data_IF_538731269451
#
_entry.id   IF_538731269451
#
_cell.length_a   1.000
_cell.length_b   1.000
_cell.length_c   1.000
_cell.angle_alpha   90.00
_cell.angle_beta   90.00
_cell.angle_gamma   90.00
#
_symmetry.space_group_name_H-M   'P 1'
#
loop_
_entity.id
_entity.type
_entity.pdbx_description
1 polymer ?
#
# COMPACT_ATOMS: atom_id res chain seq x y z
N UNK A 1 -16.64 6.31 -19.69
CA UNK A 1 -15.80 6.68 -18.39
C UNK A 1 -14.94 5.46 -17.80
N UNK A 2 -13.80 5.30 -18.01
CA UNK A 2 -13.10 3.93 -17.63
C UNK A 2 -12.79 4.43 -16.12
N UNK A 3 -13.95 3.72 -15.77
CA UNK A 3 -13.84 3.56 -13.71
C UNK A 3 -13.35 2.38 -13.92
N UNK A 4 -11.86 1.85 -14.19
CA UNK A 4 -10.72 0.84 -13.76
C UNK A 4 -10.52 1.34 -11.87
N UNK A 5 -11.03 0.20 -11.68
CA UNK A 5 -10.73 -0.06 -10.27
C UNK A 5 -9.05 0.40 -9.89
N UNK A 6 -9.00 0.53 -8.40
CA UNK A 6 -7.36 0.66 -7.80
C UNK A 6 -6.71 -0.46 -8.22
N UNK A 7 -5.20 -0.44 -7.87
CA UNK A 7 -4.96 -1.63 -8.48
C UNK A 7 -4.32 -1.91 -6.99
N UNK A 8 -4.33 -3.40 -6.13
CA UNK A 8 -4.32 -3.36 -4.83
C UNK A 8 -2.53 -3.75 -5.04
N UNK A 9 -2.20 -3.58 -3.53
CA UNK A 9 -1.02 -4.15 -3.49
C UNK A 9 -1.30 -4.55 -2.22
N UNK A 10 -0.20 -5.37 -1.80
CA UNK A 10 0.41 -6.37 -0.24
C UNK A 10 1.78 -5.68 -0.20
N UNK A 11 1.68 -4.78 1.25
CA UNK A 11 3.08 -4.30 1.68
C UNK A 11 3.89 -5.12 2.72
N UNK A 12 5.12 -5.52 2.34
CA UNK A 12 5.81 -6.69 3.02
C UNK A 12 7.07 -5.94 3.65
N UNK A 13 7.31 -5.40 4.57
CA UNK A 13 8.48 -5.33 5.43
C UNK A 13 8.63 -5.27 7.02
N UNK A 14 9.66 -5.72 7.21
CA UNK A 14 9.65 -6.31 8.80
C UNK A 14 10.24 -4.63 9.37
N UNK A 15 10.60 -3.81 8.94
CA UNK A 15 10.56 -2.35 10.09
C UNK A 15 8.80 -1.32 9.46
N UNK A 16 8.37 -1.45 11.07
CA UNK A 16 7.41 -0.12 11.01
C UNK A 16 7.59 1.00 10.22
N UNK A 17 8.71 1.66 11.00
CA UNK A 17 8.29 3.13 9.95
C UNK A 17 8.56 3.20 8.53
N UNK A 18 9.22 1.80 7.67
CA UNK A 18 9.53 1.74 6.41
C UNK A 18 7.93 1.60 5.65
N UNK A 19 7.41 0.82 6.73
CA UNK A 19 5.80 0.77 5.77
C UNK A 19 4.68 2.00 6.17
N UNK A 20 5.12 2.75 7.33
CA UNK A 20 4.48 4.12 7.54
C UNK A 20 4.55 4.65 6.44
N UNK A 21 5.96 5.29 6.11
CA UNK A 21 6.56 5.88 4.89
C UNK A 21 5.94 5.71 3.61
N UNK A 22 5.47 4.23 3.32
CA UNK A 22 5.19 3.74 1.82
C UNK A 22 3.94 4.24 2.04
N UNK A 23 2.80 3.51 2.83
CA UNK A 23 1.38 4.12 3.43
C UNK A 23 1.57 5.88 3.10
N UNK A 24 1.92 6.65 3.46
CA UNK A 24 1.72 8.09 3.32
C UNK A 24 2.70 8.23 1.40
N UNK A 25 3.26 7.38 1.10
CA UNK A 25 3.15 8.30 -0.08
C UNK A 25 2.36 7.11 -1.14
N UNK A 26 1.73 6.10 -1.14
CA UNK A 26 0.67 5.38 -1.59
C UNK A 26 -0.91 5.99 -1.21
N UNK A 27 -0.90 6.82 -0.41
CA UNK A 27 -1.97 7.54 -0.05
C UNK A 27 -2.41 8.93 -0.99
N UNK A 28 -0.94 8.98 -1.73
CA UNK A 28 -1.05 9.91 -2.82
C UNK A 28 -1.42 9.61 -4.08
N UNK A 29 -1.54 8.76 -4.32
CA UNK A 29 -2.08 7.64 -5.73
C UNK A 29 -3.29 7.27 -5.33
N UNK A 30 -4.22 7.78 -5.88
CA UNK A 30 -5.89 6.99 -5.53
C UNK A 30 -6.19 6.24 -6.43
N UNK A 31 -5.01 5.45 -7.73
CA UNK A 31 -5.19 4.78 -8.30
C UNK A 31 -4.66 3.02 -7.65
N UNK A 32 -3.80 3.48 -6.76
CA UNK A 32 -3.30 2.40 -5.40
C UNK A 32 -4.44 2.11 -4.66
N UNK A 33 -4.16 0.80 -4.14
CA UNK A 33 -4.96 0.56 -2.63
C UNK A 33 -4.07 -0.41 -1.56
N UNK A 34 -3.47 -0.21 -0.86
CA UNK A 34 -2.97 -1.29 0.30
C UNK A 34 -3.88 -2.16 0.73
N UNK A 35 -4.50 -3.34 0.55
CA UNK A 35 -5.20 -4.47 0.99
C UNK A 35 -4.72 -5.69 2.31
N UNK A 36 -3.43 -5.07 2.73
CA UNK A 36 -2.80 -6.05 3.54
C UNK A 36 -1.21 -5.69 4.14
N UNK A 37 -1.19 -5.83 4.99
CA UNK A 37 0.39 -5.59 5.97
C UNK A 37 0.92 -7.42 6.07
N UNK A 38 2.12 -8.06 5.81
CA UNK A 38 2.59 -8.92 6.14
C UNK A 38 4.07 -8.62 6.54
N UNK A 39 4.09 -9.38 7.78
CA UNK A 39 5.24 -9.18 8.66
C UNK A 39 5.87 -10.17 9.51
N UNK A 40 7.48 -10.45 9.01
CA UNK A 40 8.05 -12.01 9.64
C UNK A 40 7.69 -12.30 10.78
N UNK A 41 7.21 -13.41 11.38
CA UNK A 41 6.76 -13.89 12.68
C UNK A 41 7.85 -13.87 13.74
#
# INVERSE_FOLDING_TARGET
MNNQEPATILLIDDHPMLRTGVKQLVSMAPDISVVGEAQQR
#
